data_IF_876290307354
#
_entry.id   IF_876290307354
#
_cell.length_a   1.000
_cell.length_b   1.000
_cell.length_c   1.000
_cell.angle_alpha   90.00
_cell.angle_beta   90.00
_cell.angle_gamma   90.00
#
_symmetry.space_group_name_H-M   'P 1'
#
loop_
_entity.id
_entity.type
_entity.pdbx_description
1 polymer ?
#
# COMPACT_ATOMS: atom_id res chain seq x y z
N UNK A 1 -8.90 2.02 -8.36
CA UNK A 1 -9.23 2.71 -9.65
C UNK A 1 -10.14 3.35 -9.89
N UNK A 2 -10.01 2.04 -11.01
CA UNK A 2 -11.32 2.02 -12.04
C UNK A 2 -12.83 1.51 -11.51
N UNK A 3 -12.84 0.98 -10.13
CA UNK A 3 -13.86 1.21 -9.25
C UNK A 3 -14.56 2.38 -8.82
N UNK A 4 -13.87 2.93 -8.43
CA UNK A 4 -13.95 4.83 -8.38
C UNK A 4 -14.47 5.05 -9.07
N UNK A 5 -13.90 5.00 -10.32
CA UNK A 5 -14.14 5.98 -11.70
C UNK A 5 -15.82 5.57 -11.88
N UNK A 6 -15.92 3.98 -12.09
CA UNK A 6 -17.42 3.14 -12.60
C UNK A 6 -18.36 4.23 -11.36
N UNK A 7 -18.02 3.99 -10.62
CA UNK A 7 -19.28 4.81 -9.39
C UNK A 7 -19.73 5.99 -9.46
N UNK A 8 -18.51 7.26 -10.01
CA UNK A 8 -18.67 8.29 -10.44
C UNK A 8 -19.27 8.72 -10.98
N UNK A 9 -19.41 7.55 -12.43
CA UNK A 9 -20.45 7.55 -13.46
C UNK A 9 -21.66 7.24 -13.45
N UNK A 10 -22.20 7.00 -11.99
CA UNK A 10 -23.26 6.07 -11.23
C UNK A 10 -23.69 4.80 -11.81
N UNK A 11 -22.36 4.10 -11.96
CA UNK A 11 -22.79 2.61 -12.25
C UNK A 11 -23.18 1.71 -11.18
N UNK A 12 -23.48 1.07 -11.02
CA UNK A 12 -23.35 -0.18 -9.84
C UNK A 12 -22.26 -1.23 -9.62
N UNK A 13 -20.88 -0.73 -8.98
CA UNK A 13 -19.78 -1.07 -9.01
C UNK A 13 -19.88 -2.43 -7.40
N UNK A 14 -19.15 -3.40 -7.94
CA UNK A 14 -18.53 -4.58 -6.76
C UNK A 14 -17.55 -4.53 -6.79
N UNK A 15 -15.90 -4.10 -5.70
CA UNK A 15 -14.86 -4.84 -5.77
C UNK A 15 -14.73 -5.62 -5.07
N UNK A 16 -14.10 -7.43 -5.46
CA UNK A 16 -13.72 -8.66 -4.94
C UNK A 16 -12.61 -8.28 -4.69
N UNK A 17 -12.16 -9.00 -3.48
CA UNK A 17 -10.72 -8.83 -3.41
C UNK A 17 -10.26 -9.75 -2.33
N UNK A 18 -9.08 -10.92 -2.34
CA UNK A 18 -8.96 -12.26 -2.07
C UNK A 18 -8.07 -11.93 -0.40
N UNK A 19 -7.86 -10.69 -0.83
CA UNK A 19 -7.05 -10.43 0.41
C UNK A 19 -7.06 -9.30 1.20
N UNK A 20 -6.13 -8.05 1.18
CA UNK A 20 -5.91 -7.19 1.28
C UNK A 20 -6.26 -6.08 0.77
N UNK A 21 -7.14 -5.01 1.08
CA UNK A 21 -7.74 -4.14 -0.55
C UNK A 21 -6.35 -2.91 -0.77
N UNK A 22 -6.38 -2.73 -1.42
CA UNK A 22 -4.79 -1.65 -1.80
C UNK A 22 -4.02 -2.26 -2.85
N UNK A 23 -3.92 -3.75 -2.75
CA UNK A 23 -3.34 -4.55 -3.53
C UNK A 23 -1.71 -4.27 -3.41
N UNK A 24 -0.94 -5.00 -4.36
CA UNK A 24 -0.02 -5.25 -4.31
C UNK A 24 0.79 -3.80 -4.17
N UNK A 25 0.70 -2.37 -4.85
CA UNK A 25 0.92 -1.00 -4.88
C UNK A 25 1.36 -0.57 -3.56
N UNK A 26 0.22 -1.03 -2.40
CA UNK A 26 0.19 -0.19 -1.05
C UNK A 26 1.27 -1.30 -0.14
N UNK A 27 1.03 -2.89 -0.47
CA UNK A 27 1.21 -3.44 0.61
C UNK A 27 2.65 -4.08 0.36
N UNK A 28 3.42 -4.63 -0.86
CA UNK A 28 4.34 -5.02 -1.02
C UNK A 28 5.26 -4.32 -2.46
N UNK A 29 4.58 -3.75 -3.74
CA UNK A 29 5.30 -2.89 -4.55
C UNK A 29 5.43 -1.87 -4.12
N UNK A 30 5.19 -0.71 -5.07
CA UNK A 30 5.09 0.69 -5.13
C UNK A 30 5.45 1.19 -3.63
N UNK A 31 5.04 1.14 -2.68
CA UNK A 31 4.98 1.81 -1.93
C UNK A 31 6.15 1.80 -0.76
N UNK A 32 6.15 -0.10 -0.72
CA UNK A 32 7.21 -0.14 0.32
C UNK A 32 8.95 -0.27 -0.50
N UNK A 33 8.65 -0.34 -2.10
CA UNK A 33 10.26 -0.03 -2.61
C UNK A 33 10.53 1.52 -2.29
N UNK A 34 9.22 2.39 -2.68
CA UNK A 34 10.00 3.81 -2.66
C UNK A 34 10.15 4.32 -1.41
N UNK A 35 9.79 3.26 -0.28
CA UNK A 35 9.73 4.39 1.13
C UNK A 35 11.46 3.77 1.86
N UNK A 36 11.90 2.26 1.24
CA UNK A 36 13.09 2.08 1.01
C UNK A 36 14.43 2.64 0.12
N UNK A 37 13.79 2.79 -0.90
CA UNK A 37 14.71 3.62 -1.77
C UNK A 37 14.88 4.94 -1.28
N UNK A 38 14.00 5.72 -0.34
CA UNK A 38 14.42 7.26 0.13
C UNK A 38 15.33 6.98 1.05
N UNK A 39 15.43 5.64 2.35
CA UNK A 39 16.20 5.70 3.23
C UNK A 39 17.65 5.20 2.81
N UNK A 40 17.92 4.12 1.31
CA UNK A 40 18.83 4.04 0.92
C UNK A 40 19.31 5.56 0.55
N UNK A 41 19.07 6.21 0.07
CA UNK A 41 19.13 7.51 -0.65
C UNK A 41 19.92 8.89 0.42
N UNK A 42 19.21 8.85 1.37
CA UNK A 42 19.65 9.32 2.99
C UNK A 42 20.92 9.17 3.53
N UNK A 43 21.03 7.01 3.83
CA UNK A 43 22.14 6.90 4.07
C UNK A 43 23.51 7.42 3.10
N UNK A 44 23.20 6.95 1.69
CA UNK A 44 24.24 7.16 0.57
C UNK A 44 24.61 8.58 1.15
N UNK A 45 23.83 9.68 0.81
CA UNK A 45 23.86 11.62 0.50
C UNK A 45 24.78 11.50 2.08
N UNK A 46 24.51 10.95 3.40
CA UNK A 46 25.64 10.97 4.12
C UNK A 46 26.87 10.52 4.29
N UNK A 47 26.68 9.15 3.36
CA UNK A 47 28.57 8.05 3.34
C UNK A 47 28.91 9.47 1.98
N UNK A 48 28.20 9.80 1.45
CA UNK A 48 29.32 10.86 0.33
C UNK A 48 29.26 12.41 0.47
N UNK A 49 28.86 12.48 1.50
CA UNK A 49 28.82 14.21 1.71
C UNK A 49 30.06 15.16 1.91
N UNK A 50 31.04 14.61 2.05
CA UNK A 50 32.63 14.36 2.00
C UNK A 50 33.28 15.39 0.65
N UNK A 51 32.29 15.10 -0.46
CA UNK A 51 32.71 15.91 -2.06
C UNK A 51 31.98 17.42 -1.70
N UNK A 52 31.32 17.50 -0.79
CA UNK A 52 30.91 18.77 -0.81
C UNK A 52 31.58 19.20 0.86
N UNK A 53 32.46 19.06 0.92
CA UNK A 53 33.13 19.24 2.02
C UNK A 53 32.72 19.37 3.43
N UNK A 54 31.49 18.41 3.83
CA UNK A 54 30.90 18.33 4.66
C UNK A 54 31.38 16.55 5.10
N UNK A 55 32.28 16.72 5.74
CA UNK A 55 32.61 15.55 6.70
C UNK A 55 32.59 15.60 7.44
N UNK A 56 31.82 14.59 8.28
CA UNK A 56 31.64 13.90 9.57
C UNK A 56 33.02 14.02 10.70
N UNK A 57 32.62 14.13 12.22
CA UNK A 57 33.63 14.27 13.10
C UNK A 57 34.02 12.99 12.95
N UNK A 58 35.69 12.87 13.65
CA UNK A 58 36.93 11.71 13.67
C UNK A 58 35.45 10.91 14.61
N UNK A 59 35.92 9.06 14.37
CA UNK A 59 35.06 8.10 14.63
C UNK A 59 33.98 7.93 13.91
N UNK A 60 33.36 8.53 12.86
CA UNK A 60 31.96 8.76 12.21
C UNK A 60 32.08 7.52 11.04
N UNK A 61 32.34 6.65 10.87
CA UNK A 61 33.09 5.68 9.70
C UNK A 61 31.92 4.63 9.43
N UNK A 62 30.71 4.71 9.97
CA UNK A 62 29.66 3.95 9.56
C UNK A 62 28.22 4.36 9.70
N UNK A 63 27.24 4.44 8.76
CA UNK A 63 25.60 5.47 8.80
C UNK A 63 25.07 3.97 9.35
N UNK A 64 24.71 4.26 10.43
CA UNK A 64 24.05 3.65 11.27
C UNK A 64 22.91 3.32 10.52
N UNK A 65 22.32 2.38 10.01
CA UNK A 65 20.68 1.89 9.41
C UNK A 65 20.06 1.23 10.56
N UNK A 66 19.15 2.26 11.00
CA UNK A 66 18.16 1.32 11.61
C UNK A 66 17.31 0.72 11.39
N UNK A 67 17.20 -0.39 10.73
CA UNK A 67 16.19 -1.20 10.34
C UNK A 67 14.62 -1.09 10.90
N UNK A 68 14.86 -1.26 12.39
CA UNK A 68 13.67 -1.05 13.35
C UNK A 68 12.69 0.31 12.68
N UNK A 69 13.10 1.46 13.07
CA UNK A 69 12.52 2.81 12.54
C UNK A 69 12.15 2.92 10.81
N UNK A 70 12.99 2.33 10.07
CA UNK A 70 12.60 2.05 8.55
C UNK A 70 11.47 1.06 8.53
N UNK A 71 10.98 0.06 9.46
CA UNK A 71 9.82 -0.54 9.05
C UNK A 71 8.60 0.11 10.07
N UNK A 72 8.79 0.49 10.64
CA UNK A 72 7.73 1.54 11.67
C UNK A 72 7.78 2.42 11.12
N UNK A 73 8.18 2.94 10.38
CA UNK A 73 7.82 4.25 9.13
C UNK A 73 7.39 4.07 7.89
N UNK A 74 8.00 2.48 7.47
CA UNK A 74 7.01 1.74 6.41
C UNK A 74 5.54 1.80 6.67
N UNK A 75 5.45 1.15 7.80
CA UNK A 75 4.12 0.36 8.37
C UNK A 75 2.93 1.15 8.50
N UNK A 76 3.48 2.28 9.14
CA UNK A 76 2.66 3.81 9.45
C UNK A 76 2.34 4.37 8.01
N UNK A 77 2.94 4.17 6.69
CA UNK A 77 3.03 5.11 5.58
C UNK A 77 2.09 3.97 4.40
N UNK A 78 2.06 2.96 5.04
CA UNK A 78 0.83 1.54 4.36
C UNK A 78 -0.05 2.09 4.64
N UNK A 79 -0.21 1.93 6.78
CA UNK A 79 -1.67 2.16 7.10
C UNK A 79 -1.94 3.36 6.67
N UNK A 80 -1.48 4.50 6.82
CA UNK A 80 -2.01 5.51 6.48
C UNK A 80 -2.76 5.81 5.04
N UNK A 81 -1.94 5.41 4.09
CA UNK A 81 -2.60 5.11 2.77
C UNK A 81 -4.04 4.44 2.78
N UNK A 82 -3.92 3.28 3.25
CA UNK A 82 -4.81 2.27 3.11
C UNK A 82 -6.05 3.10 4.02
N UNK A 83 -6.04 3.53 4.85
CA UNK A 83 -6.86 4.34 5.64
C UNK A 83 -8.33 5.04 5.17
N UNK A 84 -7.13 6.36 4.38
CA UNK A 84 -7.41 7.21 3.45
C UNK A 84 -8.12 6.99 1.60
N UNK A 85 -7.61 5.85 1.32
CA UNK A 85 -8.02 5.69 0.05
C UNK A 85 -8.65 4.47 -0.33
N UNK A 86 -7.38 3.09 0.45
CA UNK A 86 -8.14 2.04 0.20
C UNK A 86 -8.73 1.04 0.92
N UNK A 87 -9.32 1.52 1.84
CA UNK A 87 -10.74 0.39 2.90
C UNK A 87 -11.51 0.22 2.84
N UNK A 88 -12.50 -0.51 2.96
CA UNK A 88 -13.52 -1.33 2.56
C UNK A 88 -14.86 -0.06 2.81
N UNK A 89 -14.27 1.09 3.93
CA UNK A 89 -15.18 2.05 4.33
C UNK A 89 -15.11 2.97 3.48
N UNK A 90 -14.08 3.69 3.12
CA UNK A 90 -13.49 4.46 1.96
C UNK A 90 -14.22 3.99 0.40
N UNK A 91 -14.34 2.83 0.46
CA UNK A 91 -14.50 2.44 -0.95
C UNK A 91 -16.13 2.37 -1.03
N UNK A 92 -16.90 2.06 -0.06
CA UNK A 92 -18.29 2.13 0.47
C UNK A 92 -19.01 3.88 0.28
N UNK A 93 -18.24 4.86 1.08
CA UNK A 93 -18.71 5.83 1.08
C UNK A 93 -18.33 6.54 -0.86
N UNK A 94 -17.47 5.78 -1.43
CA UNK A 94 -17.37 6.11 -2.62
C UNK A 94 -18.52 5.39 -4.03
N UNK A 95 -19.45 4.65 -3.33
CA UNK A 95 -20.54 4.00 -3.87
C UNK A 95 -19.96 2.61 -4.55
N UNK A 96 -18.85 2.14 -3.94
CA UNK A 96 -17.90 0.68 -4.28
C UNK A 96 -18.49 -0.48 -3.29
N UNK A 97 -19.58 -1.66 -3.45
CA UNK A 97 -19.93 -2.27 -2.37
C UNK A 97 -18.39 -3.27 -2.79
N UNK A 98 -17.67 -3.58 -1.67
CA UNK A 98 -16.30 -4.35 -1.66
C UNK A 98 -16.90 -5.95 -0.65
N UNK A 99 -16.45 -6.97 -1.48
CA UNK A 99 -16.39 -7.86 -1.09
C UNK A 99 -15.07 -8.87 -0.83
N UNK A 100 -15.00 -9.45 0.39
CA UNK A 100 -13.63 -10.08 0.55
C UNK A 100 -13.90 -11.42 0.58
N UNK A 101 -13.29 -11.82 -0.79
CA UNK A 101 -13.54 -13.28 -1.37
C UNK A 101 -12.90 -13.46 -2.51
N UNK A 102 -12.66 -14.65 -3.12
CA UNK A 102 -11.84 -14.96 -4.65
C UNK A 102 -13.15 -15.36 -5.52
N UNK A 103 -13.05 -14.22 -6.93
CA UNK A 103 -14.31 -14.67 -7.24
C UNK A 103 -13.32 -15.27 -9.14
N UNK A 104 -14.35 -16.23 -9.38
CA UNK A 104 -14.24 -16.90 -10.57
C UNK A 104 -15.64 -16.96 -11.31
N UNK A 105 -14.75 -16.31 -13.26
CA UNK A 105 -16.03 -16.24 -13.94
C UNK A 105 -16.83 -18.04 -14.39
N UNK A 106 -17.89 -18.04 -13.97
CA UNK A 106 -18.76 -18.99 -14.74
C UNK A 106 -19.40 -18.89 -16.00
N UNK A 107 -19.68 -18.20 -16.83
CA UNK A 107 -19.92 -17.59 -17.48
C UNK A 107 -19.60 -16.44 -18.50
N UNK A 108 -19.56 -15.86 -19.68
CA UNK A 108 -19.39 -14.69 -19.77
C UNK A 108 -19.36 -13.08 -19.23
N UNK A 109 -20.69 -13.16 -18.40
CA UNK A 109 -21.61 -12.30 -17.65
C UNK A 109 -21.69 -12.20 -16.26
N UNK A 110 -21.32 -13.67 -15.49
CA UNK A 110 -21.56 -14.10 -14.66
C UNK A 110 -20.27 -14.58 -14.06
N UNK A 111 -20.12 -14.32 -12.72
CA UNK A 111 -18.82 -14.66 -11.69
C UNK A 111 -19.22 -15.04 -10.29
N UNK A 112 -18.55 -16.03 -9.74
CA UNK A 112 -19.53 -16.68 -8.25
C UNK A 112 -18.10 -16.21 -7.62
N UNK A 113 -17.85 -16.04 -6.04
CA UNK A 113 -17.37 -15.44 -5.03
C UNK A 113 -17.14 -16.45 -4.07
N UNK A 114 -16.41 -17.23 -4.03
CA UNK A 114 -16.04 -17.88 -2.70
C UNK A 114 -15.79 -17.32 -1.57
N UNK A 115 -16.72 -16.74 -0.54
CA UNK A 115 -16.64 -15.84 0.48
C UNK A 115 -15.19 -16.06 1.44
N UNK A 116 -14.52 -15.55 1.84
CA UNK A 116 -13.82 -15.71 2.99
C UNK A 116 -14.48 -16.14 4.03
N UNK A 117 -13.82 -16.98 5.21
CA UNK A 117 -14.69 -17.39 6.34
C UNK A 117 -14.18 -16.14 7.12
N UNK A 118 -15.18 -15.54 7.82
CA UNK A 118 -14.77 -14.10 8.55
C UNK A 118 -15.28 -12.73 8.03
N UNK A 119 -15.52 -12.71 6.57
CA UNK A 119 -15.82 -11.96 6.00
C UNK A 119 -16.96 -11.17 6.02
N UNK A 120 -18.00 -12.05 7.12
CA UNK A 120 -19.60 -11.41 7.44
C UNK A 120 -19.47 -10.45 8.38
N UNK A 121 -19.14 -9.67 8.31
CA UNK A 121 -19.52 -8.10 9.33
C UNK A 121 -20.06 -7.25 9.10
N UNK A 122 -21.56 -7.48 9.74
CA UNK A 122 -22.53 -6.65 9.11
C UNK A 122 -22.91 -5.60 8.01
#
# INVERSE_FOLDING_TARGET
AFSRFGAKFGKSVVLVEKARTGGDCTWYGCVPSKALIRSARAAHAVRTSGKYGVVPREGGEAVQVDMKVIRERLDSTRQGIYEADDSPEVMAELGVRTILGSARFVDRKTLEVALQEGAGGA
#
